data_IF_244503186170
#
_entry.id   IF_244503186170
#
_cell.length_a   1.000
_cell.length_b   1.000
_cell.length_c   1.000
_cell.angle_alpha   90.00
_cell.angle_beta   90.00
_cell.angle_gamma   90.00
#
_symmetry.space_group_name_H-M   'P 1'
#
loop_
_entity.id
_entity.type
_entity.pdbx_description
1 polymer ?
#
# COMPACT_ATOMS: atom_id res chain seq x y z
N UNK A 1 -19.86 -92.67 22.66
CA UNK A 1 -20.14 -91.31 21.77
C UNK A 1 -20.66 -90.23 21.10
N UNK A 2 -21.46 -90.33 22.16
CA UNK A 2 -22.40 -88.89 22.26
C UNK A 2 -21.60 -87.68 23.04
N UNK A 3 -20.74 -87.37 24.29
CA UNK A 3 -19.69 -86.72 24.51
C UNK A 3 -18.56 -86.15 23.42
N UNK A 4 -17.89 -87.25 22.58
CA UNK A 4 -17.18 -86.66 21.76
C UNK A 4 -18.05 -85.69 20.75
N UNK A 5 -19.36 -85.92 20.59
CA UNK A 5 -19.96 -85.59 19.14
C UNK A 5 -20.17 -83.93 19.50
N UNK A 6 -20.24 -83.75 21.28
CA UNK A 6 -20.82 -82.36 21.60
C UNK A 6 -19.58 -81.60 21.83
N UNK A 7 -18.36 -82.09 22.11
CA UNK A 7 -17.66 -81.01 22.15
C UNK A 7 -16.55 -80.94 21.10
N UNK A 8 -16.94 -81.60 19.69
CA UNK A 8 -17.13 -81.14 18.38
C UNK A 8 -17.80 -80.33 18.10
N UNK A 9 -18.56 -80.18 18.12
CA UNK A 9 -19.79 -78.55 17.91
C UNK A 9 -19.34 -78.12 18.42
N UNK A 10 -19.43 -77.91 20.08
CA UNK A 10 -18.94 -76.76 21.13
C UNK A 10 -17.20 -76.09 19.98
N UNK A 11 -16.54 -77.06 19.95
CA UNK A 11 -15.68 -76.24 19.31
C UNK A 11 -15.76 -75.42 18.45
N UNK A 12 -16.22 -76.14 17.08
CA UNK A 12 -16.41 -75.87 16.05
C UNK A 12 -17.41 -74.00 16.24
N UNK A 13 -18.72 -74.06 17.15
CA UNK A 13 -18.98 -72.79 17.50
C UNK A 13 -17.81 -71.78 17.59
N UNK A 14 -17.05 -72.21 18.47
CA UNK A 14 -16.11 -71.21 19.49
C UNK A 14 -15.17 -70.93 18.28
N UNK A 15 -14.60 -71.83 17.28
CA UNK A 15 -13.89 -71.52 15.90
C UNK A 15 -14.39 -70.48 15.37
N UNK A 16 -15.79 -70.19 14.65
CA UNK A 16 -16.67 -69.88 14.16
C UNK A 16 -17.15 -68.35 14.81
N UNK A 17 -17.29 -68.04 16.40
CA UNK A 17 -17.02 -66.87 16.71
C UNK A 17 -16.23 -66.10 17.24
N UNK A 18 -15.09 -66.95 17.14
CA UNK A 18 -13.45 -65.60 17.15
C UNK A 18 -13.02 -65.60 16.13
N UNK A 19 -13.50 -66.02 14.79
CA UNK A 19 -13.21 -65.90 13.50
C UNK A 19 -14.21 -64.53 13.15
N UNK A 20 -15.27 -64.71 13.38
CA UNK A 20 -16.34 -63.41 13.42
C UNK A 20 -15.44 -62.03 14.26
N UNK A 21 -15.46 -62.76 15.41
CA UNK A 21 -14.45 -60.88 16.17
C UNK A 21 -13.69 -61.28 15.61
N UNK A 22 -12.42 -61.62 15.21
CA UNK A 22 -11.30 -61.42 14.77
C UNK A 22 -11.67 -60.29 13.52
N UNK A 23 -12.79 -61.04 12.66
CA UNK A 23 -12.98 -59.92 11.13
C UNK A 23 -13.73 -58.45 11.52
N UNK A 24 -14.81 -58.40 12.67
CA UNK A 24 -15.01 -57.15 13.41
C UNK A 24 -14.15 -56.37 13.70
N UNK A 25 -13.04 -56.83 14.55
CA UNK A 25 -12.11 -55.76 15.07
C UNK A 25 -10.83 -55.41 13.68
N UNK A 26 -10.93 -56.34 12.90
CA UNK A 26 -9.76 -55.79 11.68
C UNK A 26 -10.84 -54.77 10.99
N UNK A 27 -12.43 -55.20 10.67
CA UNK A 27 -12.94 -53.97 9.99
C UNK A 27 -13.16 -52.79 10.90
N UNK A 28 -13.15 -52.77 12.58
CA UNK A 28 -13.17 -51.29 12.94
C UNK A 28 -11.74 -51.07 13.48
N UNK A 29 -10.58 -51.82 13.42
CA UNK A 29 -9.35 -50.96 13.04
C UNK A 29 -9.24 -50.38 11.52
N UNK A 30 -9.94 -50.79 10.79
CA UNK A 30 -9.66 -50.12 8.92
C UNK A 30 -10.69 -48.99 9.50
N UNK A 31 -12.15 -49.02 9.65
CA UNK A 31 -12.54 -47.71 9.84
C UNK A 31 -11.95 -47.33 10.95
N UNK A 32 -11.04 -46.07 11.06
CA UNK A 32 -9.86 -45.84 11.48
C UNK A 32 -10.88 -44.59 12.37
N UNK A 33 -11.21 -44.30 13.21
CA UNK A 33 -11.31 -43.26 14.72
C UNK A 33 -9.77 -42.40 14.76
N UNK A 34 -9.36 -42.90 15.24
CA UNK A 34 -7.75 -42.40 15.43
C UNK A 34 -6.99 -41.57 14.55
N UNK A 35 -7.36 -42.42 13.36
CA UNK A 35 -6.38 -41.55 12.10
C UNK A 35 -7.08 -39.82 11.97
N UNK A 36 -8.27 -39.99 12.25
CA UNK A 36 -9.49 -38.61 12.14
C UNK A 36 -9.14 -37.62 13.15
N UNK A 37 -8.29 -38.16 14.40
CA UNK A 37 -8.38 -37.20 15.20
C UNK A 37 -7.32 -36.32 15.28
N UNK A 38 -6.23 -37.49 14.60
CA UNK A 38 -4.92 -37.34 14.49
C UNK A 38 -4.66 -36.52 13.28
N UNK A 39 -5.49 -36.33 11.84
CA UNK A 39 -5.58 -35.63 11.07
C UNK A 39 -6.47 -34.17 10.98
N UNK A 40 -7.72 -34.02 12.18
CA UNK A 40 -8.03 -33.34 12.56
C UNK A 40 -7.17 -32.18 13.72
N UNK A 41 -5.93 -32.67 14.33
CA UNK A 41 -5.37 -31.78 15.55
C UNK A 41 -4.34 -31.24 14.18
N UNK A 42 -3.51 -32.49 13.18
CA UNK A 42 -2.39 -31.30 12.68
C UNK A 42 -3.43 -30.20 11.56
N UNK A 43 -4.38 -30.39 11.03
CA UNK A 43 -5.25 -29.46 10.37
C UNK A 43 -4.96 -27.99 11.03
N UNK A 44 -5.68 -28.41 12.58
CA UNK A 44 -5.73 -27.47 13.47
C UNK A 44 -4.65 -26.56 13.53
N UNK A 45 -3.76 -27.72 13.72
CA UNK A 45 -2.30 -26.76 13.93
C UNK A 45 -1.70 -26.09 12.46
N UNK A 46 -2.10 -26.93 11.16
CA UNK A 46 -2.02 -25.73 10.21
C UNK A 46 -2.54 -24.66 9.87
N UNK A 47 -4.04 -24.72 9.99
CA UNK A 47 -4.95 -23.25 10.18
C UNK A 47 -3.86 -22.39 11.11
N UNK A 48 -3.64 -22.70 12.28
CA UNK A 48 -3.23 -21.78 13.35
C UNK A 48 -2.05 -21.49 12.79
N UNK A 49 -1.38 -22.07 12.14
CA UNK A 49 0.44 -21.50 11.54
C UNK A 49 -0.19 -20.49 10.06
N UNK A 50 -1.86 -21.20 9.23
CA UNK A 50 -1.38 -20.16 7.89
C UNK A 50 -2.34 -18.66 8.93
N UNK A 51 -3.09 -18.84 9.58
CA UNK A 51 -3.32 -17.55 10.33
C UNK A 51 -2.14 -16.35 10.69
N UNK A 52 -1.55 -17.41 11.44
CA UNK A 52 0.25 -16.46 12.24
C UNK A 52 0.73 -16.33 10.43
N UNK A 53 1.11 -16.68 9.91
CA UNK A 53 1.99 -16.48 9.08
C UNK A 53 0.95 -15.16 8.19
N UNK A 54 -0.32 -15.52 7.98
CA UNK A 54 -1.24 -14.06 6.92
C UNK A 54 -0.93 -12.86 7.54
N UNK A 55 -1.34 -12.75 9.30
CA UNK A 55 -0.81 -12.06 10.40
C UNK A 55 0.41 -11.51 10.22
N UNK A 56 1.49 -12.08 9.83
CA UNK A 56 2.69 -11.85 9.73
C UNK A 56 2.85 -10.62 8.39
N UNK A 57 1.84 -11.16 6.94
CA UNK A 57 2.16 -11.09 6.02
C UNK A 57 1.63 -9.45 5.87
N UNK A 58 0.80 -9.38 6.35
CA UNK A 58 -0.31 -7.89 6.49
C UNK A 58 0.56 -6.55 7.58
N UNK A 59 1.13 -7.29 9.10
CA UNK A 59 2.30 -6.56 9.13
C UNK A 59 3.44 -5.93 8.07
N UNK A 60 4.05 -6.72 7.75
CA UNK A 60 4.74 -6.49 6.82
C UNK A 60 4.41 -5.25 5.48
N UNK A 61 3.24 -5.69 4.82
CA UNK A 61 2.45 -5.08 3.70
C UNK A 61 2.02 -3.60 4.70
N UNK A 62 2.06 -3.53 5.94
CA UNK A 62 1.44 -2.17 6.11
C UNK A 62 2.51 -1.61 6.65
N UNK A 63 3.47 -1.80 7.16
CA UNK A 63 5.23 -0.95 7.36
C UNK A 63 5.83 -1.11 5.90
N UNK A 64 5.81 -1.51 5.21
CA UNK A 64 6.62 -1.37 3.60
C UNK A 64 5.76 -0.50 2.68
N UNK A 65 4.28 -0.26 3.23
CA UNK A 65 2.83 0.90 2.37
C UNK A 65 3.23 2.04 3.24
N UNK A 66 3.91 2.04 4.37
CA UNK A 66 3.92 3.37 4.98
C UNK A 66 5.73 3.97 5.08
N UNK A 67 6.45 3.09 4.33
CA UNK A 67 7.56 3.78 3.72
C UNK A 67 7.61 4.04 2.39
N UNK A 68 6.95 3.35 2.22
CA UNK A 68 6.73 3.75 0.22
C UNK A 68 5.91 5.34 0.23
N UNK A 69 4.94 5.34 0.93
CA UNK A 69 4.05 6.37 1.32
C UNK A 69 5.31 7.62 1.49
N UNK A 70 5.72 7.65 2.80
CA UNK A 70 6.56 8.62 3.50
C UNK A 70 8.11 9.11 2.25
N UNK A 71 8.24 8.29 1.63
CA UNK A 71 9.55 8.35 0.63
C UNK A 71 8.59 9.07 -0.49
N UNK A 72 7.89 8.60 -0.96
CA UNK A 72 6.86 9.08 -2.29
C UNK A 72 6.48 10.76 -2.30
N UNK A 73 6.10 11.26 -0.73
CA UNK A 73 5.68 12.33 0.07
C UNK A 73 6.73 13.08 -0.18
N UNK A 74 7.97 13.08 0.16
CA UNK A 74 9.76 13.84 0.38
C UNK A 74 9.28 13.96 -0.89
N UNK A 75 9.95 13.08 -1.68
CA UNK A 75 10.08 12.89 -2.83
C UNK A 75 8.74 14.27 -3.91
N UNK A 76 7.69 13.70 -4.15
CA UNK A 76 6.87 14.63 -4.20
C UNK A 76 7.22 16.27 -4.13
N UNK A 77 7.71 16.51 -2.59
CA UNK A 77 7.40 18.00 -2.00
C UNK A 77 8.74 18.40 -2.57
N UNK A 78 9.81 17.43 -2.47
CA UNK A 78 10.99 18.18 -3.45
C UNK A 78 11.04 18.44 -4.76
N UNK A 79 10.19 18.21 -5.30
CA UNK A 79 10.39 18.50 -7.01
C UNK A 79 9.09 19.08 -6.79
N UNK A 80 8.01 19.52 -6.06
CA UNK A 80 7.48 20.94 -5.96
C UNK A 80 8.30 22.15 -5.60
N UNK A 81 9.08 21.91 -4.23
CA UNK A 81 9.76 23.31 -3.77
C UNK A 81 11.02 23.73 -5.42
N UNK A 82 11.43 22.50 -6.28
CA UNK A 82 12.39 22.37 -7.23
C UNK A 82 11.40 23.39 -8.25
N UNK A 83 10.27 23.13 -8.51
CA UNK A 83 9.43 23.59 -9.46
C UNK A 83 8.96 25.08 -8.97
N UNK A 84 8.56 25.14 -8.00
CA UNK A 84 8.12 27.10 -7.46
C UNK A 84 9.69 27.41 -7.53
N UNK A 85 10.46 27.14 -7.16
CA UNK A 85 11.77 27.62 -7.16
C UNK A 85 12.19 28.18 -8.79
N UNK A 86 12.12 27.04 -10.18
CA UNK A 86 12.13 27.10 -11.26
C UNK A 86 11.55 28.33 -11.60
N UNK A 87 10.01 28.39 -11.29
CA UNK A 87 8.97 29.49 -11.89
C UNK A 87 9.06 31.22 -11.18
N UNK A 88 9.62 30.79 -9.80
CA UNK A 88 10.34 31.69 -9.45
C UNK A 88 11.32 32.59 -10.15
N UNK A 89 12.41 32.18 -10.42
CA UNK A 89 13.64 32.65 -11.33
C UNK A 89 13.50 33.20 -12.38
N UNK A 90 12.75 32.06 -13.40
CA UNK A 90 11.86 32.20 -14.28
C UNK A 90 11.12 33.88 -14.76
N UNK A 91 10.37 33.68 -13.82
CA UNK A 91 9.33 34.85 -13.60
C UNK A 91 9.73 36.24 -13.56
N UNK A 92 10.78 36.04 -12.42
CA UNK A 92 11.29 37.40 -12.16
C UNK A 92 12.35 37.95 -12.66
N UNK A 93 13.04 36.89 -13.85
CA UNK A 93 13.93 37.38 -14.73
C UNK A 93 13.10 37.90 -16.08
N UNK A 94 11.42 37.31 -16.52
CA UNK A 94 10.63 37.84 -17.60
C UNK A 94 10.43 39.22 -16.79
N UNK A 95 9.83 39.60 -15.55
CA UNK A 95 9.62 40.72 -14.66
C UNK A 95 10.80 41.76 -14.82
N UNK A 96 12.13 41.40 -14.70
CA UNK A 96 13.07 42.19 -14.87
C UNK A 96 13.54 42.53 -16.07
N UNK A 97 12.98 41.73 -17.13
CA UNK A 97 13.19 42.23 -18.51
C UNK A 97 12.77 43.12 -19.27
N UNK A 98 11.00 42.94 -18.96
CA UNK A 98 9.98 43.69 -19.10
C UNK A 98 10.23 45.00 -18.77
N UNK A 99 10.52 45.43 -17.10
CA UNK A 99 10.94 46.60 -16.26
C UNK A 99 11.98 47.09 -17.40
N UNK A 100 13.41 46.61 -17.77
CA UNK A 100 14.35 47.07 -18.27
C UNK A 100 13.71 47.77 -19.63
N UNK A 101 12.44 46.56 -20.26
CA UNK A 101 12.24 47.25 -22.11
C UNK A 101 11.45 48.18 -21.64
N UNK A 102 10.39 48.76 -20.82
CA UNK A 102 9.63 49.77 -20.14
C UNK A 102 10.11 50.79 -19.79
N UNK A 103 11.42 50.69 -19.11
CA UNK A 103 12.27 51.95 -18.90
C UNK A 103 13.04 52.52 -19.76
N UNK A 104 13.44 51.69 -20.75
CA UNK A 104 14.59 52.31 -21.92
C UNK A 104 13.57 52.84 -22.93
N UNK A 105 12.03 52.02 -23.02
CA UNK A 105 10.92 52.38 -23.81
C UNK A 105 10.59 54.20 -23.49
N UNK A 106 10.60 54.39 -22.34
CA UNK A 106 10.09 55.55 -21.65
C UNK A 106 11.55 56.72 -21.51
N UNK A 107 12.63 56.52 -20.96
CA UNK A 107 13.38 56.86 -20.97
C UNK A 107 14.27 57.93 -21.53
N UNK A 108 13.43 58.15 -22.69
CA UNK A 108 13.90 59.07 -24.04
C UNK A 108 13.07 60.30 -24.05
N UNK A 109 11.63 60.23 -23.60
CA UNK A 109 10.85 61.00 -23.00
C UNK A 109 11.11 62.22 -21.78
N UNK A 110 12.23 61.33 -20.42
CA UNK A 110 12.53 62.38 -19.21
C UNK A 110 14.13 62.62 -19.75
N UNK A 111 14.70 61.75 -20.29
CA UNK A 111 16.26 62.30 -20.74
C UNK A 111 16.52 62.91 -21.99
N UNK A 112 15.86 63.55 -22.00
CA UNK A 112 15.78 64.88 -23.02
C UNK A 112 16.10 65.96 -22.50
N UNK A 113 17.26 66.69 -22.16
CA UNK A 113 17.40 68.46 -21.65
C UNK A 113 16.42 68.76 -21.93
N UNK A 114 15.34 68.56 -23.02
CA UNK A 114 13.97 69.27 -23.23
C UNK A 114 13.05 69.54 -22.45
N UNK A 115 13.02 70.54 -21.81
CA UNK A 115 11.43 70.88 -21.34
C UNK A 115 10.43 70.19 -22.27
N UNK A 116 9.78 69.49 -22.09
CA UNK A 116 8.71 68.91 -22.52
C UNK A 116 7.33 69.56 -22.49
N UNK A 117 7.47 70.79 -21.93
CA UNK A 117 6.64 71.80 -21.89
C UNK A 117 7.66 73.11 -22.16
N UNK A 118 7.68 73.46 -23.03
CA UNK A 118 7.64 75.34 -23.35
C UNK A 118 6.50 75.78 -22.22
N UNK A 119 6.98 76.42 -21.07
CA UNK A 119 5.96 77.10 -20.97
C UNK A 119 5.33 78.02 -21.75
N UNK A 120 4.54 78.27 -22.23
CA UNK A 120 4.58 79.36 -23.73
C UNK A 120 3.83 80.17 -22.47
N UNK A 121 4.21 81.58 -22.84
CA UNK A 121 4.36 82.80 -22.51
C UNK A 121 2.62 83.18 -21.91
N UNK A 122 1.80 82.47 -22.43
CA UNK A 122 0.36 82.53 -22.54
C UNK A 122 -0.09 82.03 -21.16
N UNK A 123 0.79 81.55 -20.38
CA UNK A 123 0.40 80.97 -18.71
C UNK A 123 1.05 81.98 -17.58
N UNK A 124 2.29 82.99 -18.28
CA UNK A 124 2.70 83.81 -17.33
C UNK A 124 1.60 85.14 -17.01
N UNK A 125 0.80 85.45 -18.12
CA UNK A 125 0.07 86.63 -18.34
C UNK A 125 -1.59 86.45 -17.13
N UNK A 126 -1.57 85.24 -16.21
CA UNK A 126 -2.37 85.32 -15.44
C UNK A 126 -2.28 86.06 -14.12
N UNK A 127 -1.06 86.32 -13.73
CA UNK A 127 -0.67 87.30 -12.59
C UNK A 127 -0.79 88.68 -12.50
N UNK A 128 -1.28 89.19 -13.79
CA UNK A 128 -1.81 90.84 -13.75
C UNK A 128 -3.40 90.30 -13.71
N UNK A 129 -3.86 90.56 -12.59
CA UNK A 129 -5.42 91.06 -12.63
C UNK A 129 -5.68 91.01 -10.87
#
# INVERSE_FOLDING_TARGET
MSLIRSLHVCKKYAFHLAMIGAQSATIYASERPWWEADVAAEMARVEAQNLYILSEIEAELRYHNIATFEQLERVSEYYLQQTERRWTEYDEGIIRNEVRRLSDSIRPYFDADRRLFEVDSYMIDRSKR
#
